data_IF_927513996618
#
_entry.id   IF_927513996618
#
_cell.length_a   1.000
_cell.length_b   1.000
_cell.length_c   1.000
_cell.angle_alpha   90.00
_cell.angle_beta   90.00
_cell.angle_gamma   90.00
#
_symmetry.space_group_name_H-M   'P 1'
#
loop_
_entity.id
_entity.type
_entity.pdbx_description
1 polymer ?
#
# COMPACT_ATOMS: atom_id res chain seq x y z
N UNK A 1 -2.02 3.29 12.24
CA UNK A 1 -1.89 4.17 11.06
C UNK A 1 -0.47 4.54 10.66
N UNK A 2 -0.02 4.27 9.17
CA UNK A 2 1.57 4.64 8.82
C UNK A 2 1.65 6.15 8.95
N UNK A 3 0.32 6.83 8.08
CA UNK A 3 0.98 8.63 8.59
C UNK A 3 -0.64 9.04 8.62
N UNK A 4 -0.74 10.54 9.23
CA UNK A 4 -1.61 11.35 9.68
C UNK A 4 -1.19 12.73 9.00
N UNK A 5 -2.27 13.35 9.29
CA UNK A 5 -2.20 14.68 8.78
C UNK A 5 -1.03 15.35 9.14
N UNK A 6 -0.11 15.23 9.92
CA UNK A 6 0.89 15.76 10.71
C UNK A 6 2.36 15.82 9.18
N UNK A 7 2.05 14.43 8.78
CA UNK A 7 3.04 14.30 7.46
C UNK A 7 2.72 15.10 6.23
N UNK A 8 1.29 15.37 6.28
CA UNK A 8 0.32 15.99 4.96
C UNK A 8 1.07 17.88 5.13
N UNK A 9 1.29 18.12 6.18
CA UNK A 9 1.34 19.68 6.67
C UNK A 9 2.57 20.08 6.09
N UNK A 10 2.98 21.22 5.80
CA UNK A 10 3.76 21.72 5.53
C UNK A 10 4.94 21.82 6.69
N UNK A 11 6.58 21.32 6.13
CA UNK A 11 7.62 20.95 7.19
C UNK A 11 7.53 19.63 7.10
N UNK A 12 6.62 18.45 6.82
CA UNK A 12 6.87 17.35 6.59
C UNK A 12 6.79 17.03 5.18
N UNK A 13 6.79 15.36 5.16
CA UNK A 13 6.73 15.07 3.60
C UNK A 13 5.53 13.81 4.15
N UNK A 14 4.83 13.08 2.97
CA UNK A 14 4.29 12.00 2.98
C UNK A 14 4.97 10.82 2.88
N UNK A 15 4.79 10.19 2.87
CA UNK A 15 4.89 8.19 2.63
C UNK A 15 5.45 8.34 1.31
N UNK A 16 4.46 8.62 0.41
CA UNK A 16 4.87 8.51 -0.55
C UNK A 16 6.07 9.64 -1.44
N UNK A 17 5.85 10.88 -1.06
CA UNK A 17 7.42 11.71 -1.09
C UNK A 17 8.30 11.54 -0.74
N UNK A 18 8.45 10.93 0.45
CA UNK A 18 9.82 10.06 1.25
C UNK A 18 10.88 9.05 0.22
N UNK A 19 9.77 8.11 -0.49
CA UNK A 19 9.75 7.14 -1.19
C UNK A 19 10.56 7.24 -2.51
N UNK A 20 9.25 8.51 -3.10
CA UNK A 20 9.85 9.08 -4.64
C UNK A 20 10.58 10.10 -4.65
N UNK A 21 10.15 10.78 -4.02
CA UNK A 21 10.49 13.03 -4.31
C UNK A 21 10.17 13.50 -4.96
N UNK A 22 11.02 13.73 -5.63
CA UNK A 22 10.82 14.96 -6.72
C UNK A 22 10.48 14.50 -8.21
N UNK A 23 10.80 13.00 -8.59
CA UNK A 23 10.42 11.82 -9.57
C UNK A 23 8.90 11.55 -10.04
N UNK A 24 8.00 12.08 -8.84
CA UNK A 24 6.12 11.82 -8.70
C UNK A 24 5.98 12.63 -9.77
N UNK A 25 6.66 14.08 -9.67
CA UNK A 25 5.95 15.43 -10.59
C UNK A 25 6.28 14.75 -12.27
N UNK A 26 7.68 13.91 -12.35
CA UNK A 26 7.81 14.24 -13.79
C UNK A 26 7.42 12.53 -14.28
N UNK A 27 7.28 11.54 -13.44
CA UNK A 27 7.70 10.19 -13.65
C UNK A 27 6.62 9.25 -13.10
N UNK A 28 5.35 9.87 -12.95
CA UNK A 28 4.05 9.33 -12.48
C UNK A 28 3.16 9.33 -13.72
N UNK A 29 3.10 9.07 -14.84
CA UNK A 29 2.29 8.69 -15.88
C UNK A 29 2.64 7.36 -15.97
N UNK A 30 1.84 6.44 -16.36
CA UNK A 30 1.73 4.85 -16.64
C UNK A 30 2.17 4.83 -18.14
N UNK A 31 3.18 3.78 -17.80
CA UNK A 31 4.37 3.62 -18.92
C UNK A 31 5.40 4.05 -18.88
N UNK A 32 5.64 5.00 -18.15
CA UNK A 32 6.88 5.47 -17.78
C UNK A 32 7.96 4.51 -17.23
N UNK A 33 9.18 4.38 -17.64
CA UNK A 33 10.09 3.28 -17.08
C UNK A 33 11.10 4.29 -15.64
N UNK A 34 10.06 4.75 -14.77
CA UNK A 34 11.43 4.93 -13.32
C UNK A 34 11.39 4.19 -12.60
N UNK A 35 12.36 3.31 -11.89
CA UNK A 35 12.72 2.31 -11.18
C UNK A 35 12.20 2.75 -9.87
N UNK A 36 12.61 4.06 -9.58
CA UNK A 36 12.19 5.01 -7.64
C UNK A 36 10.54 5.15 -7.94
N UNK A 37 9.86 5.15 -9.07
CA UNK A 37 8.30 5.49 -8.75
C UNK A 37 7.91 4.46 -8.77
N UNK A 38 7.81 3.25 -9.22
CA UNK A 38 7.94 1.76 -9.30
C UNK A 38 8.01 0.98 -7.91
N UNK A 39 9.45 1.48 -7.35
CA UNK A 39 9.43 0.81 -6.27
C UNK A 39 9.07 1.86 -5.48
N UNK A 40 8.61 2.96 -5.19
CA UNK A 40 7.65 3.61 -4.16
C UNK A 40 6.49 3.86 -4.25
N UNK A 41 5.82 2.94 -5.64
CA UNK A 41 4.34 2.83 -5.78
C UNK A 41 3.93 1.59 -4.93
N UNK A 42 5.32 0.38 -5.39
CA UNK A 42 4.98 -1.06 -4.60
C UNK A 42 4.90 -0.71 -2.96
N UNK A 43 6.48 -0.29 -2.40
CA UNK A 43 6.59 0.21 -1.07
C UNK A 43 5.22 0.51 -0.82
N UNK A 44 4.47 1.93 -0.85
CA UNK A 44 3.78 2.49 -0.56
C UNK A 44 2.30 1.40 -0.26
N UNK A 45 2.05 0.69 -1.15
CA UNK A 45 0.72 -0.36 -1.02
C UNK A 45 1.39 -1.38 -0.14
N UNK A 46 2.60 -1.76 0.39
CA UNK A 46 2.77 -3.04 1.53
C UNK A 46 2.97 -1.97 2.40
N UNK A 47 3.33 -0.81 2.39
CA UNK A 47 3.51 0.13 4.38
C UNK A 47 2.04 0.09 4.56
N UNK A 48 0.81 0.55 3.76
CA UNK A 48 -0.39 0.96 3.86
C UNK A 48 -0.85 -0.68 4.41
N UNK A 49 -1.08 -2.02 4.08
CA UNK A 49 -1.57 -3.07 3.82
C UNK A 49 -0.81 -4.16 5.19
N UNK A 50 0.53 -3.67 5.59
CA UNK A 50 1.14 -3.88 6.58
C UNK A 50 0.09 -3.26 7.94
N UNK A 51 0.23 -2.04 8.07
CA UNK A 51 -0.16 -1.11 8.97
C UNK A 51 -1.45 -1.73 9.12
N UNK A 52 -2.77 -1.42 8.11
CA UNK A 52 -4.30 -1.57 7.94
C UNK A 52 -4.46 -3.36 8.81
N UNK A 53 -3.53 -4.05 7.68
CA UNK A 53 -3.86 -5.88 8.92
C UNK A 53 -3.25 -5.85 10.09
N UNK A 54 -2.24 -4.91 10.59
CA UNK A 54 -1.32 -5.21 11.59
C UNK A 54 -2.43 -4.56 12.88
N UNK A 55 -3.47 -3.64 12.55
CA UNK A 55 -3.34 -2.77 13.85
C UNK A 55 -4.95 -3.19 13.88
N UNK A 56 -4.86 -2.83 15.71
CA UNK A 56 -5.93 -3.27 16.94
C UNK A 56 -6.94 -2.13 16.63
N UNK A 57 -7.75 -2.20 15.93
CA UNK A 57 -8.85 -0.87 15.77
C UNK A 57 -9.23 -0.13 14.97
N UNK A 58 -9.33 1.09 14.41
CA UNK A 58 -9.67 1.39 13.13
C UNK A 58 -8.33 2.18 12.65
N UNK A 59 -8.27 2.01 11.36
CA UNK A 59 -7.35 2.56 10.44
C UNK A 59 -7.50 4.02 9.91
N UNK A 60 -6.51 4.41 10.43
CA UNK A 60 -6.60 6.26 10.32
C UNK A 60 -6.11 6.23 8.84
N UNK A 61 -6.69 7.25 8.02
CA UNK A 61 -5.75 7.89 6.52
C UNK A 61 -6.12 9.17 6.54
N UNK A 62 -4.97 10.46 6.17
CA UNK A 62 -5.24 11.56 6.00
C UNK A 62 -5.88 11.30 4.29
N UNK A 63 -6.77 12.39 3.92
CA UNK A 63 -7.53 12.51 3.01
C UNK A 63 -6.65 13.08 2.02
N UNK A 64 -6.83 11.86 0.57
CA UNK A 64 -5.52 12.01 -0.70
C UNK A 64 -4.31 11.13 -0.19
N UNK A 65 -3.54 10.90 0.77
CA UNK A 65 -2.50 9.88 1.05
C UNK A 65 -2.75 9.10 0.48
N UNK A 66 -4.08 8.39 0.67
CA UNK A 66 -4.64 6.54 0.00
C UNK A 66 -4.22 6.59 -1.66
N UNK A 67 -4.02 7.75 -2.36
CA UNK A 67 -3.55 7.50 -3.45
C UNK A 67 -2.11 8.57 -3.65
N UNK A 68 -1.85 8.90 -2.62
CA UNK A 68 -0.11 9.27 -2.35
C UNK A 68 -0.59 10.33 -3.52
N UNK A 69 -1.14 11.53 -2.95
CA UNK A 69 -1.44 12.81 -2.77
C UNK A 69 0.01 14.18 -3.04
N UNK A 70 0.65 14.17 -4.01
CA UNK A 70 2.12 14.68 -3.98
C UNK A 70 2.29 15.51 -2.88
N UNK A 71 1.80 16.88 -3.26
CA UNK A 71 1.45 18.07 -2.37
C UNK A 71 1.26 18.15 -0.92
N UNK A 72 1.63 19.09 -0.26
CA UNK A 72 1.43 19.50 1.43
C UNK A 72 -0.22 20.03 1.25
N UNK A 73 -0.17 19.94 2.75
CA UNK A 73 -1.41 21.13 2.78
C UNK A 73 -0.87 22.36 3.44
N UNK A 74 -1.26 23.53 3.31
CA UNK A 74 -0.37 24.75 3.92
C UNK A 74 -2.09 25.54 4.24
N UNK A 75 -2.74 25.78 5.21
CA UNK A 75 -3.76 26.06 5.84
C UNK A 75 -4.12 27.44 5.72
N UNK A 76 -4.58 28.53 4.86
CA UNK A 76 -5.08 30.10 5.13
C UNK A 76 -4.07 30.25 6.29
N UNK A 77 -2.92 31.19 6.25
CA UNK A 77 -2.58 31.79 7.26
C UNK A 77 -2.09 33.27 6.97
N UNK A 78 -1.19 34.30 7.69
CA UNK A 78 -0.74 35.52 7.64
C UNK A 78 0.34 35.55 6.77
N UNK A 79 1.13 34.26 6.83
CA UNK A 79 2.55 33.78 6.54
C UNK A 79 2.40 33.43 4.84
N UNK A 80 1.34 33.25 4.48
CA UNK A 80 0.90 32.82 2.80
C UNK A 80 -0.01 33.52 2.32
N UNK A 81 -0.61 34.79 3.13
CA UNK A 81 -1.60 35.67 2.09
C UNK A 81 -2.82 35.23 2.50
N UNK A 82 -2.94 34.52 3.29
CA UNK A 82 -4.35 34.03 3.68
C UNK A 82 -5.01 32.73 2.38
N UNK A 83 -3.89 32.39 1.75
CA UNK A 83 -4.03 31.20 0.25
C UNK A 83 -5.22 29.84 0.32
N UNK A 84 -5.43 29.38 -0.28
CA UNK A 84 -6.41 28.42 -0.18
C UNK A 84 -5.87 27.25 -1.08
N UNK A 85 -4.41 27.54 -1.70
CA UNK A 85 -3.88 27.15 -2.87
C UNK A 85 -3.79 25.52 -2.63
N UNK A 86 -2.70 25.68 -1.24
CA UNK A 86 -2.53 24.15 -0.75
C UNK A 86 -3.52 23.74 0.32
N UNK A 87 -4.61 24.27 0.47
CA UNK A 87 -5.06 23.77 1.36
C UNK A 87 -6.15 22.47 0.99
N UNK A 88 -6.42 22.22 0.26
CA UNK A 88 -7.29 21.42 -0.43
C UNK A 88 -6.40 20.34 -1.57
N UNK A 89 -6.82 18.74 -1.31
CA UNK A 89 -6.55 17.78 -2.28
C UNK A 89 -7.02 17.66 -3.89
N UNK A 90 -5.77 17.28 -4.12
CA UNK A 90 -6.01 17.59 -6.12
C UNK A 90 -6.58 16.09 -6.31
N UNK A 91 -8.00 15.45 -6.26
CA UNK A 91 -8.56 14.34 -6.86
C UNK A 91 -8.93 14.41 -8.17
N UNK A 92 -8.59 15.38 -8.71
CA UNK A 92 -7.97 15.10 -10.33
C UNK A 92 -7.02 13.82 -10.92
N UNK A 93 -6.38 14.43 -10.03
CA UNK A 93 -5.03 13.04 -9.97
C UNK A 93 -5.56 11.67 -9.83
N UNK A 94 -6.00 11.33 -9.04
CA UNK A 94 -6.70 10.36 -8.37
C UNK A 94 -7.59 9.38 -9.91
N UNK A 95 -8.61 10.68 -9.96
CA UNK A 95 -9.07 10.58 -11.74
C UNK A 95 -8.76 9.90 -12.98
N UNK A 96 -7.63 10.77 -13.11
CA UNK A 96 -6.90 10.61 -13.97
C UNK A 96 -6.34 9.06 -14.06
N UNK A 97 -6.82 8.16 -15.36
CA UNK A 97 -6.62 7.01 -15.47
C UNK A 97 -5.26 7.12 -16.46
N UNK A 98 -4.27 7.74 -16.91
CA UNK A 98 -3.32 8.32 -17.57
C UNK A 98 -2.14 8.13 -15.97
N UNK A 99 -2.04 8.74 -15.09
CA UNK A 99 -1.40 8.43 -14.05
C UNK A 99 -1.23 7.71 -12.74
N UNK A 100 -0.13 7.25 -12.45
CA UNK A 100 -0.17 6.11 -11.78
C UNK A 100 -0.81 6.29 -9.81
N UNK A 101 -1.55 7.63 -9.75
CA UNK A 101 -2.21 8.11 -8.51
C UNK A 101 -3.77 6.63 -8.41
N UNK A 102 -4.12 6.60 -9.62
CA UNK A 102 -5.29 5.64 -9.50
C UNK A 102 -5.09 4.39 -9.10
N UNK A 103 -3.59 4.05 -9.20
CA UNK A 103 -3.29 2.26 -8.88
C UNK A 103 -3.18 2.42 -7.21
N UNK A 104 -2.51 3.22 -6.48
CA UNK A 104 -2.64 3.67 -5.13
C UNK A 104 -4.33 3.29 -4.89
N UNK A 105 -4.95 4.27 -5.47
CA UNK A 105 -6.30 4.52 -4.66
C UNK A 105 -7.22 3.69 -5.27
N UNK A 106 -7.10 2.36 -6.11
CA UNK A 106 -7.72 1.35 -6.58
C UNK A 106 -7.04 0.64 -5.63
N UNK A 107 -5.61 0.13 -5.11
CA UNK A 107 -5.40 -0.84 -4.40
C UNK A 107 -5.91 -0.55 -3.09
N UNK A 108 -6.01 0.85 -2.38
CA UNK A 108 -6.73 1.50 -0.83
C UNK A 108 -8.14 0.85 -1.10
N UNK A 109 -8.63 1.07 -2.26
CA UNK A 109 -9.76 0.55 -2.01
C UNK A 109 -10.49 -0.87 -2.00
N UNK A 110 -10.05 -1.76 -2.90
CA UNK A 110 -9.31 -3.34 -2.89
C UNK A 110 -8.69 -3.83 -1.33
N UNK A 111 -7.85 -3.06 -0.81
CA UNK A 111 -7.61 -3.36 0.62
C UNK A 111 -8.65 -3.42 1.43
N UNK A 112 -9.13 -2.31 1.42
CA UNK A 112 -10.14 -2.12 2.67
C UNK A 112 -11.41 -3.12 2.39
N UNK A 113 -11.61 -2.97 1.44
CA UNK A 113 -12.63 -4.35 1.46
C UNK A 113 -12.50 -5.58 1.55
N UNK A 114 -11.05 -6.17 1.20
CA UNK A 114 -10.79 -7.24 1.22
C UNK A 114 -10.81 -7.57 3.09
N UNK A 115 -10.25 -6.76 3.50
CA UNK A 115 -10.33 -6.37 5.44
C UNK A 115 -11.57 -6.42 6.16
N UNK A 116 -12.56 -5.71 5.16
CA UNK A 116 -14.29 -5.49 5.92
C UNK A 116 -15.14 -6.99 5.86
N UNK A 117 -14.62 -7.78 4.55
CA UNK A 117 -14.96 -9.25 3.78
C UNK A 117 -15.05 -10.15 5.18
N UNK A 118 -13.53 -9.96 5.92
CA UNK A 118 -13.15 -10.70 7.25
C UNK A 118 -14.05 -10.75 8.23
N UNK A 119 -15.06 -11.38 8.34
CA UNK A 119 -15.77 -10.81 9.63
C UNK A 119 -15.45 -10.89 10.73
N UNK A 120 -14.31 -11.57 11.23
CA UNK A 120 -13.90 -12.07 12.95
C UNK A 120 -12.34 -10.86 12.63
N UNK A 121 -12.05 -9.69 11.92
CA UNK A 121 -10.87 -9.59 11.40
C UNK A 121 -10.29 -8.82 12.41
N UNK A 122 -11.10 -7.68 12.99
CA UNK A 122 -10.95 -6.91 14.32
C UNK A 122 -11.01 -7.89 15.93
N UNK A 123 -11.57 -9.01 15.59
CA UNK A 123 -11.52 -9.63 17.07
C UNK A 123 -10.36 -10.87 17.00
N UNK A 124 -10.49 -10.72 16.04
CA UNK A 124 -8.68 -11.49 15.87
C UNK A 124 -7.02 -11.12 16.20
N UNK A 125 -6.34 -11.63 16.98
CA UNK A 125 -4.77 -11.10 16.95
C UNK A 125 -4.36 -11.39 15.80
N UNK A 126 -3.15 -10.67 15.05
CA UNK A 126 -2.20 -11.29 14.53
C UNK A 126 -1.34 -12.27 15.03
N UNK A 127 -1.07 -13.44 14.25
CA UNK A 127 -0.42 -14.63 14.86
C UNK A 127 0.57 -14.61 13.30
N UNK A 128 1.89 -14.31 14.12
CA UNK A 128 2.85 -14.95 13.20
C UNK A 128 3.06 -16.21 12.98
N UNK A 129 3.34 -16.35 11.38
CA UNK A 129 3.56 -17.77 10.93
C UNK A 129 4.74 -18.14 10.68
N UNK A 130 5.59 -17.08 10.18
CA UNK A 130 6.78 -17.51 9.52
C UNK A 130 7.47 -15.67 9.39
N UNK A 131 8.86 -16.00 9.96
CA UNK A 131 9.50 -15.29 9.51
C UNK A 131 10.87 -15.41 8.92
N UNK A 132 11.74 -14.84 8.19
CA UNK A 132 13.02 -14.94 7.86
C UNK A 132 13.87 -13.62 7.29
N UNK A 133 14.94 -13.35 8.15
CA UNK A 133 15.36 -11.97 7.73
C UNK A 133 16.21 -12.18 7.05
N UNK A 134 17.29 -13.19 6.43
CA UNK A 134 17.85 -13.48 5.48
C UNK A 134 17.43 -13.34 3.66
N UNK A 135 16.10 -13.72 3.86
CA UNK A 135 14.87 -13.90 3.00
C UNK A 135 14.60 -12.55 2.83
N UNK A 136 14.36 -11.78 3.93
CA UNK A 136 13.49 -10.50 3.80
C UNK A 136 11.28 -10.95 3.67
N UNK A 137 11.36 -12.15 4.56
CA UNK A 137 10.26 -12.58 4.20
C UNK A 137 9.23 -12.71 5.65
N UNK A 138 7.88 -12.22 5.48
CA UNK A 138 7.45 -12.01 6.51
C UNK A 138 5.88 -12.48 6.34
N UNK A 139 5.49 -13.63 6.80
CA UNK A 139 3.99 -14.17 6.65
C UNK A 139 3.54 -14.28 8.21
N UNK A 140 1.98 -14.05 8.18
CA UNK A 140 1.19 -13.68 9.53
C UNK A 140 -0.20 -14.21 9.29
N UNK A 141 -1.14 -14.63 9.99
CA UNK A 141 -2.49 -14.56 9.88
C UNK A 141 -3.52 -13.61 10.85
N UNK A 142 -4.88 -13.45 10.59
CA UNK A 142 -5.42 -12.65 11.07
C UNK A 142 -6.80 -12.98 10.50
N UNK A 143 -7.85 -13.52 11.31
CA UNK A 143 -8.86 -14.18 11.28
C UNK A 143 -8.38 -15.37 9.87
N UNK A 144 -9.16 -15.59 8.83
CA UNK A 144 -8.76 -16.35 8.02
C UNK A 144 -8.10 -15.88 6.79
N UNK A 145 -7.57 -14.60 6.33
CA UNK A 145 -6.69 -14.25 6.28
C UNK A 145 -5.03 -14.32 6.59
N UNK A 146 -4.16 -14.95 5.53
CA UNK A 146 -3.18 -15.17 5.16
C UNK A 146 -2.04 -13.72 4.50
N UNK A 147 -1.31 -13.05 5.52
CA UNK A 147 -0.77 -11.99 4.73
C UNK A 147 0.84 -12.75 4.70
N UNK A 148 1.68 -12.17 3.21
CA UNK A 148 2.74 -12.87 3.17
C UNK A 148 3.82 -11.78 2.47
N UNK A 149 4.40 -10.98 2.42
CA UNK A 149 5.39 -10.16 2.41
C UNK A 149 6.91 -10.88 2.10
N UNK A 150 7.17 -9.90 0.66
CA UNK A 150 8.53 -10.16 0.34
C UNK A 150 9.14 -8.95 0.44
N UNK A 151 10.02 -8.31 1.51
CA UNK A 151 10.53 -7.20 1.31
C UNK A 151 11.77 -6.78 0.86
N UNK A 152 12.04 -7.80 0.43
CA UNK A 152 13.76 -8.06 -0.52
C UNK A 152 13.96 -7.33 -1.88
N UNK A 153 14.35 -5.76 -1.92
CA UNK A 153 14.51 -5.20 -3.25
C UNK A 153 14.75 -5.67 -4.27
N UNK A 154 15.55 -7.17 -4.49
CA UNK A 154 15.95 -7.75 -4.96
C UNK A 154 16.13 -9.30 -5.87
N UNK A 155 15.24 -9.96 -4.48
CA UNK A 155 15.14 -11.05 -4.82
C UNK A 155 13.64 -11.62 -4.72
N UNK A 156 13.04 -12.29 -5.83
CA UNK A 156 11.88 -12.94 -5.83
C UNK A 156 11.78 -14.88 -5.84
N UNK A 157 11.07 -15.28 -5.14
CA UNK A 157 11.64 -16.90 -4.54
C UNK A 157 10.36 -17.65 -5.59
N UNK A 158 10.95 -18.55 -5.97
CA UNK A 158 10.09 -19.65 -6.47
C UNK A 158 9.81 -20.83 -5.56
N UNK A 159 8.52 -21.57 -5.68
CA UNK A 159 8.26 -22.64 -4.55
C UNK A 159 8.88 -22.66 -3.12
N UNK A 160 8.63 -20.86 -2.69
CA UNK A 160 8.98 -20.78 -1.42
C UNK A 160 7.93 -20.99 -0.70
N UNK A 161 8.03 -22.00 0.20
CA UNK A 161 7.23 -22.79 1.39
C UNK A 161 7.44 -22.67 2.72
N UNK A 162 6.26 -22.75 3.67
CA UNK A 162 6.38 -22.53 4.89
C UNK A 162 5.41 -22.57 5.57
N UNK A 163 4.98 -23.81 6.96
CA UNK A 163 3.89 -23.99 7.32
C UNK A 163 2.59 -23.40 7.86
N UNK A 164 1.53 -23.33 7.09
CA UNK A 164 0.44 -23.00 7.60
C UNK A 164 -0.80 -24.20 7.98
N UNK A 165 -2.23 -23.60 8.45
CA UNK A 165 -3.38 -24.87 8.97
C UNK A 165 -3.61 -24.98 7.95
N UNK A 166 -3.97 -26.72 7.87
CA UNK A 166 -4.61 -27.29 6.59
C UNK A 166 -5.65 -26.54 5.79
N UNK A 167 -5.83 -26.41 5.17
CA UNK A 167 -6.75 -25.92 4.03
C UNK A 167 -6.51 -25.60 2.70
N UNK A 168 -7.25 -25.14 1.76
CA UNK A 168 -6.80 -24.23 0.44
C UNK A 168 -6.66 -22.47 0.51
N UNK A 169 -5.79 -22.14 0.05
CA UNK A 169 -5.62 -20.79 0.03
C UNK A 169 -5.57 -20.29 -1.62
N UNK A 170 -6.66 -19.22 -1.71
CA UNK A 170 -6.31 -18.25 -3.04
C UNK A 170 -5.82 -17.20 -2.72
N UNK A 171 -5.20 -16.15 -3.93
CA UNK A 171 -4.53 -15.18 -3.63
C UNK A 171 -6.26 -14.41 -3.53
N UNK A 172 -6.13 -13.41 -2.52
CA UNK A 172 -7.55 -12.33 -2.93
C UNK A 172 -7.07 -10.54 -2.95
N UNK A 173 -5.85 -10.41 -2.41
CA UNK A 173 -5.51 -9.39 -2.99
C UNK A 173 -3.95 -9.94 -2.99
N UNK A 174 -3.02 -8.98 -3.83
CA UNK A 174 -2.32 -8.68 -4.62
C UNK A 174 -1.14 -7.41 -5.03
N UNK A 175 -0.31 -6.81 -4.18
CA UNK A 175 -0.08 -5.82 -4.46
C UNK A 175 0.72 -5.41 -5.52
N UNK A 176 1.48 -6.84 -6.33
CA UNK A 176 2.00 -7.14 -7.60
C UNK A 176 1.09 -7.64 -8.49
N UNK A 177 -0.53 -7.32 -8.61
CA UNK A 177 -1.70 -7.56 -9.56
C UNK A 177 -0.58 -6.04 -10.77
N UNK A 178 -1.40 -6.37 -11.69
CA UNK A 178 -0.92 -5.41 -13.08
C UNK A 178 -2.37 -4.16 -12.60
N UNK A 179 -3.27 -4.69 -11.88
CA UNK A 179 -4.56 -3.82 -11.87
C UNK A 179 -4.11 -2.52 -10.87
N UNK A 180 -2.92 -3.22 -9.82
CA UNK A 180 -2.70 -1.78 -9.00
C UNK A 180 -1.09 -1.15 -9.53
N UNK A 181 -0.83 -1.71 -10.98
CA UNK A 181 0.69 -1.32 -11.54
C UNK A 181 1.64 -1.89 -11.09
N UNK A 182 1.35 -3.34 -10.98
CA UNK A 182 2.46 -4.01 -10.40
C UNK A 182 3.21 -5.19 -11.77
N UNK A 183 3.72 -6.34 -11.67
CA UNK A 183 4.37 -6.82 -12.58
C UNK A 183 3.84 -8.31 -12.87
N UNK A 184 2.67 -8.35 -11.95
CA UNK A 184 1.60 -9.67 -12.31
C UNK A 184 2.69 -11.31 -12.27
N UNK A 185 3.63 -11.15 -11.79
CA UNK A 185 4.02 -12.48 -11.23
C UNK A 185 3.69 -13.66 -11.03
N UNK A 186 2.46 -13.10 -9.95
CA UNK A 186 1.74 -14.62 -9.32
C UNK A 186 0.71 -14.58 -10.05
N UNK A 187 0.06 -15.52 -10.24
CA UNK A 187 -0.63 -16.30 -10.39
C UNK A 187 -2.16 -16.59 -9.72
N UNK A 188 -2.55 -15.46 -9.74
CA UNK A 188 -4.20 -15.03 -8.66
C UNK A 188 -5.67 -16.46 -9.42
N UNK A 189 -5.19 -17.01 -10.16
CA UNK A 189 -6.20 -18.03 -10.30
C UNK A 189 -5.84 -19.34 -9.82
N UNK A 190 -4.48 -19.25 -9.28
CA UNK A 190 -4.22 -20.46 -8.62
C UNK A 190 -4.90 -21.02 -7.10
N UNK A 191 -5.45 -22.64 -6.58
CA UNK A 191 -5.45 -22.53 -5.18
C UNK A 191 -4.05 -23.32 -4.28
N UNK A 192 -3.86 -22.81 -3.35
CA UNK A 192 -2.11 -23.57 -2.95
C UNK A 192 -3.22 -24.64 -1.89
N UNK A 193 -3.17 -25.62 -1.98
CA UNK A 193 -3.20 -27.18 -1.06
C UNK A 193 -2.33 -27.02 -0.26
N UNK A 194 -2.62 -27.07 0.97
CA UNK A 194 -1.46 -27.50 2.14
C UNK A 194 -1.95 -28.81 2.79
N UNK A 195 -0.87 -29.43 2.89
CA UNK A 195 -1.01 -31.38 3.06
C UNK A 195 -0.63 -31.62 4.34
#
# INVERSE_FOLDING_TARGET
YCESHDQALVGDKTIIFRLIDADMYWHFKKGDENDMAHRGIALHKMIRLVTASTINGGYLNFMGNEFGHPEWIDFPREGNGWSYKYARRQWNLVDNKELCYCYLGDFDKAMIKTIKSEKNFNKTPVQEIWHNDGDQVLAYMRGDLLFVFNFSPTRSFTGYGFLVPTGAYSIVLDTDNKEFGGNGLNDDSMTHLTT
#
